data_IF_036239910375
#
_entry.id   IF_036239910375
#
_cell.length_a   1.000
_cell.length_b   1.000
_cell.length_c   1.000
_cell.angle_alpha   90.00
_cell.angle_beta   90.00
_cell.angle_gamma   90.00
#
_symmetry.space_group_name_H-M   'P 1'
#
loop_
_entity.id
_entity.type
_entity.pdbx_description
1 polymer ?
#
# COMPACT_ATOMS: atom_id res chain seq x y z
N UNK A 1 22.36 1.52 -25.96
CA UNK A 1 21.61 1.09 -24.14
C UNK A 1 22.30 0.25 -23.49
N UNK A 2 23.33 0.42 -22.40
CA UNK A 2 24.08 -0.13 -21.95
C UNK A 2 23.27 -1.40 -20.49
N UNK A 3 23.73 -2.26 -21.56
CA UNK A 3 23.35 -3.70 -20.69
C UNK A 3 24.15 -3.39 -19.17
N UNK A 4 25.08 -2.69 -18.98
CA UNK A 4 25.25 -2.89 -17.46
C UNK A 4 24.36 -1.71 -16.51
N UNK A 5 24.02 -0.60 -17.19
CA UNK A 5 23.20 0.19 -16.63
C UNK A 5 21.90 0.10 -16.32
N UNK A 6 21.32 -1.32 -17.09
CA UNK A 6 19.95 -2.07 -17.03
C UNK A 6 19.79 -2.86 -15.78
N UNK A 7 21.48 -3.77 -15.50
CA UNK A 7 20.85 -4.71 -14.15
C UNK A 7 21.28 -4.12 -12.97
N UNK A 8 22.21 -2.93 -13.05
CA UNK A 8 22.36 -2.04 -11.69
C UNK A 8 20.91 -1.36 -11.26
N UNK A 9 20.44 -0.99 -12.37
CA UNK A 9 18.79 -0.68 -11.71
C UNK A 9 17.62 -2.04 -11.75
N UNK A 10 17.77 -2.81 -12.44
CA UNK A 10 16.71 -4.11 -11.77
C UNK A 10 17.10 -4.49 -10.72
N UNK A 11 18.50 -4.32 -10.44
CA UNK A 11 19.07 -5.04 -8.64
C UNK A 11 19.01 -3.98 -7.72
N UNK A 12 19.12 -2.67 -8.07
CA UNK A 12 18.69 -1.81 -7.19
C UNK A 12 16.88 -2.03 -6.63
N UNK A 13 16.34 -2.02 -7.84
CA UNK A 13 14.59 -2.22 -7.59
C UNK A 13 14.26 -3.40 -7.09
N UNK A 14 14.96 -4.38 -7.48
CA UNK A 14 14.56 -5.55 -6.48
C UNK A 14 14.98 -5.46 -5.06
N UNK A 15 16.21 -4.57 -4.48
CA UNK A 15 16.85 -5.02 -3.21
C UNK A 15 15.79 -4.02 -2.88
N UNK A 16 15.42 -2.62 -3.32
CA UNK A 16 14.27 -1.94 -2.77
C UNK A 16 12.84 -2.70 -2.46
N UNK A 17 12.58 -3.29 -3.04
CA UNK A 17 11.26 -4.44 -2.91
C UNK A 17 11.43 -5.14 -1.67
N UNK A 18 12.97 -5.89 -1.30
CA UNK A 18 13.16 -6.39 -0.53
C UNK A 18 12.93 -5.94 0.76
N UNK A 19 13.84 -4.77 0.65
CA UNK A 19 14.02 -4.32 1.90
C UNK A 19 12.57 -3.46 1.88
N UNK A 20 11.72 -2.45 1.74
CA UNK A 20 10.83 -1.50 1.94
C UNK A 20 9.60 -2.63 1.88
N UNK A 21 9.61 -3.55 0.96
CA UNK A 21 8.16 -4.18 0.29
C UNK A 21 7.83 -5.41 1.58
N UNK A 22 9.26 -6.03 1.48
CA UNK A 22 9.21 -7.11 2.23
C UNK A 22 9.62 -7.31 3.49
N UNK A 23 10.85 -6.76 4.25
CA UNK A 23 11.56 -6.59 5.53
C UNK A 23 10.60 -5.68 6.18
N UNK A 24 10.38 -4.71 6.15
CA UNK A 24 9.92 -3.61 6.74
C UNK A 24 8.45 -4.03 6.75
N UNK A 25 8.05 -4.39 5.49
CA UNK A 25 6.28 -4.16 5.42
C UNK A 25 5.91 -6.00 6.40
N UNK A 26 6.55 -6.78 6.26
CA UNK A 26 6.25 -8.06 7.18
C UNK A 26 6.45 -7.66 8.80
N UNK A 27 7.80 -6.91 9.24
CA UNK A 27 7.85 -6.85 10.59
C UNK A 27 6.88 -5.99 11.21
N UNK A 28 6.41 -4.83 10.45
CA UNK A 28 5.28 -3.80 10.90
C UNK A 28 3.89 -4.45 10.75
N UNK A 29 4.03 -5.57 9.61
CA UNK A 29 2.40 -6.60 10.43
C UNK A 29 2.46 -7.46 11.24
N UNK A 30 3.40 -7.80 11.42
CA UNK A 30 3.51 -8.77 12.96
C UNK A 30 3.59 -7.66 14.03
N UNK A 31 4.40 -6.73 14.12
CA UNK A 31 3.76 -5.91 15.17
C UNK A 31 2.06 -4.82 15.41
N UNK A 32 1.50 -4.60 14.47
CA UNK A 32 0.51 -4.17 14.60
C UNK A 32 -0.64 -5.48 14.68
N UNK A 33 -0.13 -6.35 14.58
CA UNK A 33 -1.64 -7.69 14.87
C UNK A 33 -0.98 -8.25 16.51
N UNK A 34 -0.14 -7.51 17.34
CA UNK A 34 0.40 -7.91 18.27
C UNK A 34 -0.13 -6.46 18.98
N UNK A 35 -0.74 -5.56 18.30
CA UNK A 35 -0.91 -3.88 18.70
C UNK A 35 -2.53 -4.04 18.97
N UNK A 36 -3.01 -4.21 17.65
CA UNK A 36 -4.64 -4.11 17.15
C UNK A 36 -5.06 -5.28 16.65
N UNK A 37 -6.41 -5.17 17.01
CA UNK A 37 -7.75 -6.38 16.39
C UNK A 37 -7.18 -6.73 14.96
N UNK A 38 -6.95 -8.04 14.68
CA UNK A 38 -7.02 -8.75 13.43
C UNK A 38 -8.04 -7.81 11.84
N UNK A 39 -9.30 -7.32 12.56
CA UNK A 39 -9.92 -6.74 12.00
C UNK A 39 -9.49 -5.62 11.11
N UNK A 40 -8.74 -4.53 12.03
CA UNK A 40 -8.26 -3.71 11.86
C UNK A 40 -6.72 -3.93 10.82
N UNK A 41 -5.83 -4.58 11.14
CA UNK A 41 -5.42 -5.19 10.69
C UNK A 41 -5.46 -5.46 9.41
N UNK A 42 -6.42 -6.43 8.89
CA UNK A 42 -6.79 -6.54 8.05
C UNK A 42 -7.43 -5.50 6.67
N UNK A 43 -7.85 -4.31 7.40
CA UNK A 43 -7.81 -2.99 7.01
C UNK A 43 -6.83 -2.04 6.07
N UNK A 44 -5.73 -2.79 6.43
CA UNK A 44 -4.38 -2.04 6.42
C UNK A 44 -4.33 -2.31 4.44
N UNK A 45 -4.74 -3.35 3.71
CA UNK A 45 -4.68 -4.06 2.92
C UNK A 45 -5.23 -2.98 2.22
N UNK A 46 -6.85 -2.22 2.32
CA UNK A 46 -7.32 -1.24 1.83
C UNK A 46 -6.56 0.25 1.39
N UNK A 47 -6.11 0.73 2.72
CA UNK A 47 -5.00 1.79 2.75
C UNK A 47 -3.99 1.81 1.31
N UNK A 48 -3.38 0.43 1.13
CA UNK A 48 -2.07 0.56 0.41
C UNK A 48 -2.48 1.14 -0.64
N UNK A 49 -3.50 1.13 -1.57
CA UNK A 49 -3.42 1.39 -2.81
C UNK A 49 -4.31 3.03 -2.99
N UNK A 50 -4.71 3.27 -1.72
CA UNK A 50 -4.81 5.22 -1.91
C UNK A 50 -3.49 6.04 -1.60
N UNK A 51 -2.27 4.97 -0.53
CA UNK A 51 -1.78 5.21 -0.69
C UNK A 51 -0.49 5.63 -1.74
N UNK A 52 -0.04 4.48 -2.75
CA UNK A 52 0.37 3.93 -3.75
C UNK A 52 -0.47 5.31 -4.61
N UNK A 53 -1.37 5.61 -4.82
CA UNK A 53 -2.61 6.62 -5.66
C UNK A 53 -1.65 7.79 -5.37
N UNK A 54 -1.80 8.05 -4.30
CA UNK A 54 -1.41 9.88 -3.54
C UNK A 54 0.22 9.94 -3.92
N UNK A 55 0.91 8.95 -3.52
CA UNK A 55 2.09 8.98 -4.00
C UNK A 55 2.83 9.09 -5.58
N UNK A 56 2.21 7.94 -6.30
CA UNK A 56 2.16 7.69 -7.61
C UNK A 56 1.92 8.71 -8.96
N UNK A 57 1.18 9.21 -8.48
CA UNK A 57 0.75 10.28 -9.27
C UNK A 57 1.39 11.45 -9.12
N UNK A 58 2.04 12.29 -8.42
CA UNK A 58 2.83 12.93 -8.05
C UNK A 58 4.86 12.81 -8.19
N UNK A 59 4.87 11.39 -8.31
CA UNK A 59 6.07 10.94 -8.45
C UNK A 59 6.12 10.50 -9.95
N UNK A 60 5.47 9.82 -10.29
CA UNK A 60 5.39 8.69 -11.58
C UNK A 60 5.12 9.59 -12.84
N UNK A 61 3.94 10.86 -12.29
CA UNK A 61 2.85 11.65 -13.18
C UNK A 61 1.73 10.89 -13.94
N UNK A 62 1.39 10.58 -13.42
CA UNK A 62 0.40 9.10 -13.95
C UNK A 62 -1.13 9.97 -13.65
N UNK A 63 -1.96 10.24 -14.93
CA UNK A 63 -3.05 10.80 -14.86
C UNK A 63 -3.97 10.42 -13.93
N UNK A 64 -4.87 11.32 -12.97
CA UNK A 64 -5.49 10.64 -11.70
C UNK A 64 -6.91 10.04 -12.55
N UNK A 65 -7.08 9.22 -12.96
CA UNK A 65 -8.24 8.92 -13.82
C UNK A 65 -9.67 9.00 -13.03
N UNK A 66 -10.69 9.21 -13.81
CA UNK A 66 -12.09 9.06 -12.76
C UNK A 66 -12.16 7.90 -11.97
N UNK A 67 -11.91 6.76 -12.75
CA UNK A 67 -12.02 5.27 -12.56
C UNK A 67 -11.50 5.25 -11.38
N UNK A 68 -10.22 5.32 -11.34
CA UNK A 68 -9.04 5.49 -10.25
C UNK A 68 -9.70 6.21 -8.81
N UNK A 69 -10.27 7.29 -9.19
CA UNK A 69 -11.01 8.08 -8.05
C UNK A 69 -12.41 7.14 -7.13
N UNK A 70 -12.93 6.76 -8.45
CA UNK A 70 -14.24 5.55 -7.61
C UNK A 70 -13.58 4.55 -6.90
N UNK A 71 -12.94 3.68 -7.26
CA UNK A 71 -11.95 2.78 -6.67
C UNK A 71 -11.59 3.23 -5.32
N UNK A 72 -11.05 4.48 -4.98
CA UNK A 72 -10.38 4.52 -4.11
C UNK A 72 -11.74 5.14 -3.31
N UNK A 73 -12.37 5.59 -3.71
CA UNK A 73 -13.90 5.92 -2.51
C UNK A 73 -14.36 4.82 -2.13
N UNK A 74 -14.35 3.89 -3.12
CA UNK A 74 -15.26 2.46 -2.96
C UNK A 74 -14.64 2.40 -1.74
N UNK A 75 -13.48 1.70 -1.59
CA UNK A 75 -12.28 1.26 -0.93
C UNK A 75 -12.41 1.53 0.64
N UNK A 76 -12.24 3.20 0.37
CA UNK A 76 -11.94 4.11 1.82
C UNK A 76 -13.57 3.97 2.24
N UNK A 77 -14.65 3.84 1.85
CA UNK A 77 -16.12 3.36 2.48
C UNK A 77 -16.34 2.27 3.14
N UNK A 78 -15.47 1.44 2.57
CA UNK A 78 -15.33 -0.14 2.77
C UNK A 78 -14.59 -0.20 4.55
N UNK A 79 -13.75 0.36 4.09
CA UNK A 79 -12.95 0.60 6.05
C UNK A 79 -13.06 1.28 6.66
N UNK A 80 -13.81 2.28 6.54
CA UNK A 80 -14.64 3.28 7.45
C UNK A 80 -15.82 2.27 8.14
N UNK A 81 -16.77 1.94 7.17
CA UNK A 81 -17.83 1.12 7.71
C UNK A 81 -17.31 -0.13 8.24
N UNK A 82 -16.20 -1.09 7.89
CA UNK A 82 -15.57 -1.82 8.97
C UNK A 82 -15.28 -1.54 9.94
N UNK A 83 -14.61 -0.21 10.43
CA UNK A 83 -14.02 0.07 11.24
C UNK A 83 -15.08 0.36 12.49
N UNK A 84 -15.79 1.13 12.00
CA UNK A 84 -17.41 1.51 12.92
C UNK A 84 -18.26 0.11 13.34
N UNK A 85 -17.84 -0.99 12.10
CA UNK A 85 -18.78 -2.51 13.18
C UNK A 85 -18.17 -2.92 13.97
N UNK A 86 -16.70 -2.62 13.68
CA UNK A 86 -15.66 -3.37 15.50
C UNK A 86 -15.85 -2.56 16.60
N UNK A 87 -16.45 -1.19 16.70
CA UNK A 87 -16.36 -0.24 17.61
C UNK A 87 -17.32 -0.45 18.15
N UNK A 88 -18.85 -1.26 17.94
CA UNK A 88 -20.21 -1.73 18.46
C UNK A 88 -20.28 -3.18 18.57
N UNK A 89 -19.02 -4.13 18.77
CA UNK A 89 -19.34 -5.79 19.24
C UNK A 89 -18.29 -5.12 20.05
#
# INVERSE_FOLDING_TARGET
MNKRFLVIGSFAAALWLIISGSVIGFVAYNWLLESVSTSLVSTYTFVNPVIAMLLGTPVLGEPFSRMILVGLVVVTVIVISRAERSRKT
#
